data_IF_241840029253
#
_entry.id   IF_241840029253
#
_cell.length_a   1.000
_cell.length_b   1.000
_cell.length_c   1.000
_cell.angle_alpha   90.00
_cell.angle_beta   90.00
_cell.angle_gamma   90.00
#
_symmetry.space_group_name_H-M   'P 1'
#
loop_
_entity.id
_entity.type
_entity.pdbx_description
1 polymer ?
#
# COMPACT_ATOMS: atom_id res chain seq x y z
N UNK A 1 3.98 -7.08 1.42
CA UNK A 1 5.49 -6.18 1.28
C UNK A 1 6.04 -6.29 2.53
N UNK A 2 6.95 -5.81 2.54
CA UNK A 2 8.66 -6.21 3.51
C UNK A 2 9.00 -5.08 3.30
N UNK A 3 9.65 -4.29 4.07
CA UNK A 3 10.08 -3.13 4.53
C UNK A 3 12.12 -3.26 4.28
N UNK A 4 12.59 -2.07 3.49
CA UNK A 4 13.66 -2.71 3.21
C UNK A 4 14.84 -1.41 4.41
N UNK A 5 13.80 -0.73 4.53
CA UNK A 5 14.29 0.74 5.28
C UNK A 5 12.99 0.86 6.66
N UNK A 6 13.25 1.90 7.51
CA UNK A 6 12.27 2.85 7.83
C UNK A 6 11.17 3.17 7.30
N UNK A 7 10.11 2.37 7.25
CA UNK A 7 8.08 3.19 6.59
C UNK A 7 7.43 3.44 7.82
N UNK A 8 7.35 4.77 7.55
CA UNK A 8 6.28 5.38 8.59
C UNK A 8 4.84 5.67 7.80
N UNK A 9 4.12 4.85 8.43
CA UNK A 9 2.49 4.84 7.98
C UNK A 9 2.26 4.58 6.54
N UNK A 10 2.96 3.30 6.10
CA UNK A 10 2.38 3.03 5.12
C UNK A 10 0.76 2.95 4.68
N UNK A 11 0.33 2.77 3.51
CA UNK A 11 -0.63 2.72 3.04
C UNK A 11 -1.29 2.46 1.71
N UNK A 12 -2.31 1.95 0.89
CA UNK A 12 -2.17 1.78 0.07
C UNK A 12 -3.88 2.16 -0.48
N UNK A 13 -3.93 3.16 -1.01
CA UNK A 13 -4.84 4.26 -2.01
C UNK A 13 -5.68 2.84 -3.16
N UNK A 14 -5.98 2.28 -2.77
CA UNK A 14 -6.55 0.92 -3.50
C UNK A 14 -7.87 1.65 -4.54
N UNK A 15 -8.55 2.89 -4.28
CA UNK A 15 -9.71 3.41 -5.17
C UNK A 15 -8.79 4.50 -6.29
N UNK A 16 -7.40 4.24 -6.59
CA UNK A 16 -6.97 4.67 -7.19
C UNK A 16 -6.79 3.91 -8.69
N UNK A 17 -7.15 2.85 -8.57
CA UNK A 17 -7.15 1.49 -9.55
C UNK A 17 -8.38 1.16 -9.59
N UNK A 18 -9.18 0.60 -8.71
CA UNK A 18 -10.29 0.57 -8.95
C UNK A 18 -11.63 1.76 -8.20
N UNK A 19 -12.18 1.86 -8.04
CA UNK A 19 -12.87 3.22 -7.22
C UNK A 19 -14.01 2.51 -5.65
N UNK A 20 -14.28 0.73 -6.16
CA UNK A 20 -15.13 0.48 -5.07
C UNK A 20 -13.82 -0.48 -4.57
N UNK A 21 -12.61 -0.47 -4.85
CA UNK A 21 -12.23 -1.03 -4.20
C UNK A 21 -11.72 -0.89 -2.91
N UNK A 22 -11.83 -1.82 -1.66
CA UNK A 22 -11.47 -2.01 -0.44
C UNK A 22 -10.08 -2.78 0.52
N UNK A 23 -9.49 -2.53 1.40
CA UNK A 23 -8.17 -2.83 1.77
C UNK A 23 -8.45 -3.43 3.90
N UNK A 24 -8.08 -4.51 4.27
CA UNK A 24 -8.45 -4.79 5.51
C UNK A 24 -6.98 -3.96 6.08
N UNK A 25 -6.48 -3.19 6.05
CA UNK A 25 -5.77 -2.71 6.98
C UNK A 25 -4.96 -0.73 5.96
N UNK A 26 -4.12 -0.81 7.18
CA UNK A 26 -3.30 0.85 6.24
C UNK A 26 -2.64 0.89 7.45
N UNK A 27 -1.79 2.86 7.28
CA UNK A 27 -1.35 3.38 8.44
C UNK A 27 -0.26 2.59 9.34
N UNK A 28 0.38 1.72 8.82
CA UNK A 28 1.44 1.11 9.62
C UNK A 28 2.48 1.50 9.84
N UNK A 29 3.51 1.32 10.89
CA UNK A 29 5.06 1.98 10.84
C UNK A 29 5.56 0.08 10.57
N UNK A 30 6.64 -0.13 9.89
CA UNK A 30 7.58 -0.83 9.93
C UNK A 30 9.20 -0.66 10.08
N UNK A 31 9.97 -1.34 10.51
CA UNK A 31 11.13 -1.58 10.51
C UNK A 31 11.77 -2.53 9.74
N UNK A 32 13.23 -2.13 9.21
CA UNK A 32 13.82 -2.86 8.91
C UNK A 32 13.84 -4.38 8.66
N UNK A 33 13.63 -5.21 7.54
CA UNK A 33 12.89 -6.90 7.95
C UNK A 33 11.32 -6.93 8.08
N UNK A 34 10.77 -6.02 8.88
CA UNK A 34 9.47 -6.26 8.82
C UNK A 34 8.77 -6.34 7.90
N UNK A 35 7.58 -6.60 7.92
CA UNK A 35 6.41 -6.88 6.51
C UNK A 35 5.36 -7.19 7.44
N UNK A 36 4.18 -6.50 6.47
CA UNK A 36 2.61 -6.59 6.36
C UNK A 36 2.16 -7.24 5.58
N UNK A 37 0.76 -7.98 5.55
CA UNK A 37 -0.40 -8.57 4.47
C UNK A 37 -1.19 -7.93 4.62
N UNK A 38 -1.72 -7.61 3.65
CA UNK A 38 -3.27 -6.96 3.47
C UNK A 38 -4.10 -7.99 2.07
N UNK A 39 -5.32 -7.83 2.86
CA UNK A 39 -6.31 -8.29 1.73
C UNK A 39 -7.01 -7.36 0.82
N UNK A 40 -7.02 -7.28 -0.78
CA UNK A 40 -7.33 -5.89 -1.06
C UNK A 40 -8.73 -6.97 -2.05
N UNK A 41 -10.02 -6.45 -2.18
CA UNK A 41 -11.38 -7.39 -2.38
C UNK A 41 -11.22 -5.71 -3.57
N UNK A 42 -12.06 -6.25 -5.10
CA UNK A 42 -11.74 -5.01 -6.05
C UNK A 42 -12.41 -5.66 -7.18
N UNK A 43 -12.40 -5.16 -8.54
CA UNK A 43 -13.18 -6.15 -9.89
C UNK A 43 -12.59 -7.25 -10.34
N UNK A 44 -12.51 -7.52 -10.93
CA UNK A 44 -11.96 -8.75 -11.81
C UNK A 44 -11.13 -8.34 -12.46
N UNK A 45 -10.04 -9.14 -13.66
CA UNK A 45 -9.35 -8.76 -14.46
C UNK A 45 -8.87 -7.55 -14.36
N UNK A 46 -8.20 -7.04 -13.20
CA UNK A 46 -7.22 -5.74 -12.64
C UNK A 46 -5.71 -6.73 -13.07
N UNK A 47 -5.22 -5.70 -13.09
CA UNK A 47 -3.63 -5.76 -12.78
C UNK A 47 -3.05 -5.96 -11.56
N UNK A 48 -2.78 -7.02 -10.77
CA UNK A 48 -2.55 -6.92 -9.23
C UNK A 48 -1.24 -5.77 -9.05
N UNK A 49 0.10 -5.72 -9.70
CA UNK A 49 1.18 -4.68 -9.61
C UNK A 49 0.09 -2.96 -9.99
N UNK A 50 -1.04 -3.34 -10.02
CA UNK A 50 -1.52 -1.47 -9.97
C UNK A 50 -1.62 -1.31 -8.74
N UNK A 51 -2.22 -1.83 -7.59
CA UNK A 51 -1.68 -1.87 -6.14
C UNK A 51 -0.42 -1.74 -5.89
N UNK A 52 0.72 -1.87 -5.98
CA UNK A 52 2.07 -1.40 -6.13
C UNK A 52 2.69 -0.44 -6.66
N UNK A 53 2.01 0.20 -7.54
CA UNK A 53 2.43 1.57 -7.95
C UNK A 53 2.65 2.58 -6.75
N UNK A 54 3.76 3.29 -7.43
CA UNK A 54 4.78 4.22 -6.55
C UNK A 54 3.49 5.54 -6.07
N UNK A 55 2.63 5.44 -6.88
CA UNK A 55 1.28 6.48 -6.69
C UNK A 55 0.30 6.15 -6.04
N UNK A 56 0.03 4.95 -5.90
CA UNK A 56 -0.74 3.63 -5.26
C UNK A 56 -0.71 3.18 -3.49
N UNK A 57 0.60 2.54 -3.49
CA UNK A 57 1.22 2.19 -1.94
C UNK A 57 2.22 3.14 -1.97
N UNK A 58 1.86 3.84 -0.59
CA UNK A 58 2.71 5.11 -0.49
C UNK A 58 2.90 4.99 0.92
N UNK A 59 3.59 5.98 1.64
CA UNK A 59 3.94 5.56 3.23
C UNK A 59 4.72 7.65 3.42
N UNK A 60 4.23 8.09 4.68
CA UNK A 60 4.39 9.29 5.26
C UNK A 60 5.84 9.66 4.79
N UNK A 61 6.68 9.23 4.52
CA UNK A 61 8.26 9.03 4.05
C UNK A 61 8.21 10.09 2.60
N UNK A 62 7.27 9.65 2.40
CA UNK A 62 6.82 10.50 0.87
C UNK A 62 6.82 12.10 1.11
N UNK A 63 6.56 12.89 1.92
CA UNK A 63 6.23 13.99 2.55
C UNK A 63 8.16 14.53 1.91
N UNK A 64 7.79 15.79 1.20
CA UNK A 64 8.76 16.44 0.90
C UNK A 64 8.34 17.60 1.68
N UNK A 65 10.00 18.45 2.22
CA UNK A 65 9.65 19.84 3.25
C UNK A 65 9.74 20.60 2.14
#
# INVERSE_FOLDING_TARGET
MTAHAYVRDVFCMVDKVDEDATIDGGMVTLLPGEAVAWHITAADGLDPAAFAAPNVLRCANDLKR
#
